data_IF_780502057669
#
_entry.id   IF_780502057669
#
_cell.length_a   1.000
_cell.length_b   1.000
_cell.length_c   1.000
_cell.angle_alpha   90.00
_cell.angle_beta   90.00
_cell.angle_gamma   90.00
#
_symmetry.space_group_name_H-M   'P 1'
#
loop_
_entity.id
_entity.type
_entity.pdbx_description
1 polymer ?
#
# COMPACT_ATOMS: atom_id res chain seq x y z
N UNK A 1 6.00 -32.65 -17.22
CA UNK A 1 7.19 -32.36 -16.31
C UNK A 1 7.25 -30.66 -15.45
N UNK A 2 7.11 -30.82 -14.24
CA UNK A 2 6.81 -29.95 -13.18
C UNK A 2 8.10 -28.85 -13.17
N UNK A 3 8.10 -27.88 -14.03
CA UNK A 3 9.03 -26.73 -13.55
C UNK A 3 8.97 -26.20 -12.13
N UNK A 4 10.09 -26.72 -11.35
CA UNK A 4 10.61 -26.29 -10.06
C UNK A 4 11.47 -24.51 -10.29
N UNK A 5 10.17 -23.74 -9.72
CA UNK A 5 10.62 -22.63 -9.96
C UNK A 5 11.38 -21.87 -8.62
N UNK A 6 12.41 -21.62 -8.45
CA UNK A 6 13.40 -20.97 -7.24
C UNK A 6 12.52 -19.71 -7.75
N UNK A 7 12.16 -19.58 -6.57
CA UNK A 7 11.25 -18.25 -5.86
C UNK A 7 11.81 -16.89 -5.63
N UNK A 8 13.10 -17.39 -4.90
CA UNK A 8 14.33 -16.65 -4.92
C UNK A 8 15.22 -15.56 -6.34
N UNK A 9 14.44 -15.93 -7.15
CA UNK A 9 15.13 -15.90 -8.24
C UNK A 9 14.35 -15.23 -9.02
N UNK A 10 13.17 -14.36 -8.79
CA UNK A 10 11.89 -13.60 -9.46
C UNK A 10 12.21 -12.45 -8.98
N UNK A 11 13.83 -12.40 -9.60
CA UNK A 11 13.79 -10.65 -9.62
C UNK A 11 13.67 -9.99 -10.71
N UNK A 12 13.65 -8.86 -10.65
CA UNK A 12 12.89 -8.36 -11.41
C UNK A 12 12.29 -8.49 -13.18
N UNK A 13 11.28 -8.36 -13.36
CA UNK A 13 10.33 -8.33 -14.05
C UNK A 13 10.39 -7.29 -15.39
N UNK A 14 11.37 -7.22 -16.32
CA UNK A 14 11.51 -6.75 -17.86
C UNK A 14 10.28 -6.48 -18.06
N UNK A 15 9.69 -5.71 -19.01
CA UNK A 15 8.15 -5.71 -19.82
C UNK A 15 8.15 -6.55 -20.91
N UNK A 16 9.46 -7.66 -21.42
CA UNK A 16 9.36 -7.52 -23.25
C UNK A 16 9.58 -9.23 -23.45
N UNK A 17 9.03 -9.78 -22.41
CA UNK A 17 9.22 -11.33 -22.91
C UNK A 17 8.20 -12.26 -22.32
N UNK A 18 7.03 -12.68 -23.15
CA UNK A 18 6.13 -13.92 -23.14
C UNK A 18 6.11 -15.23 -22.45
N UNK A 19 6.91 -15.34 -21.32
CA UNK A 19 7.64 -16.50 -20.48
C UNK A 19 7.02 -15.83 -19.48
N UNK A 20 6.09 -14.88 -18.52
CA UNK A 20 5.34 -14.67 -17.23
C UNK A 20 4.89 -16.25 -16.86
N UNK A 21 4.97 -16.40 -15.96
CA UNK A 21 4.43 -17.78 -15.38
C UNK A 21 2.64 -17.23 -14.71
N UNK A 22 1.94 -17.44 -15.27
CA UNK A 22 0.41 -16.96 -14.63
C UNK A 22 0.29 -16.42 -13.49
N UNK A 23 0.19 -15.06 -12.94
CA UNK A 23 -0.04 -14.86 -11.29
C UNK A 23 -1.10 -15.68 -10.50
N UNK A 24 -2.06 -16.21 -11.12
CA UNK A 24 -2.45 -16.97 -10.31
C UNK A 24 -1.85 -18.03 -10.04
N UNK A 25 -0.87 -18.85 -10.68
CA UNK A 25 -0.34 -19.86 -10.18
C UNK A 25 0.32 -19.79 -9.35
N UNK A 26 1.46 -18.57 -8.94
CA UNK A 26 2.55 -17.71 -8.23
C UNK A 26 1.18 -18.01 -6.75
N UNK A 27 0.34 -17.14 -7.46
CA UNK A 27 -0.61 -17.15 -5.76
C UNK A 27 -0.88 -18.26 -5.00
N UNK A 28 -1.35 -19.64 -6.19
CA UNK A 28 -1.15 -20.91 -5.48
C UNK A 28 -0.35 -21.50 -4.58
N UNK A 29 0.56 -21.22 -5.27
CA UNK A 29 2.12 -21.82 -4.80
C UNK A 29 2.65 -21.13 -3.69
N UNK A 30 1.88 -20.00 -3.53
CA UNK A 30 2.18 -18.92 -2.02
C UNK A 30 1.53 -19.15 -0.87
N UNK A 31 0.12 -19.46 -1.00
CA UNK A 31 -0.73 -20.03 -0.60
C UNK A 31 -0.70 -21.44 0.06
N UNK A 32 0.26 -22.11 -0.72
CA UNK A 32 0.53 -23.51 -0.59
C UNK A 32 1.44 -23.44 0.25
N UNK A 33 2.52 -22.88 0.93
CA UNK A 33 3.35 -22.63 1.80
C UNK A 33 2.78 -22.61 3.03
N UNK A 34 3.76 -23.40 4.08
CA UNK A 34 3.13 -23.65 5.34
C UNK A 34 4.69 -22.97 6.56
N UNK A 35 4.49 -21.74 6.87
CA UNK A 35 3.55 -21.31 6.80
C UNK A 35 3.22 -19.93 6.20
N UNK A 36 2.10 -19.67 5.42
CA UNK A 36 2.35 -18.91 4.29
C UNK A 36 3.07 -17.52 4.49
N UNK A 37 3.54 -16.55 3.42
CA UNK A 37 4.33 -15.92 3.86
C UNK A 37 3.49 -14.53 4.47
N UNK A 38 2.06 -14.32 4.64
CA UNK A 38 1.50 -13.38 4.93
C UNK A 38 -0.13 -14.28 5.21
N UNK A 39 -0.72 -14.09 6.71
CA UNK A 39 -2.02 -14.62 6.79
C UNK A 39 -2.87 -13.66 6.37
N UNK A 40 -4.09 -13.92 5.86
CA UNK A 40 -5.26 -13.08 5.27
C UNK A 40 -6.50 -13.08 5.76
N UNK A 41 -6.51 -12.04 6.51
CA UNK A 41 -7.84 -11.61 7.02
C UNK A 41 -9.17 -11.59 6.59
N UNK A 42 -9.44 -11.25 5.59
CA UNK A 42 -10.13 -10.98 4.42
C UNK A 42 -10.12 -12.16 3.35
N UNK A 43 -11.23 -12.47 2.99
CA UNK A 43 -11.39 -13.56 1.89
C UNK A 43 -10.68 -13.00 0.46
N UNK A 44 -9.71 -13.46 -0.28
CA UNK A 44 -9.11 -13.62 -1.13
C UNK A 44 -9.58 -12.39 -2.22
N UNK A 45 -11.08 -13.33 -2.89
CA UNK A 45 -11.71 -12.76 -3.75
C UNK A 45 -12.03 -11.30 -3.20
N UNK A 46 -12.38 -11.04 -1.98
CA UNK A 46 -12.86 -9.71 -1.52
C UNK A 46 -11.45 -8.46 -1.90
N UNK A 47 -10.18 -8.96 -1.62
CA UNK A 47 -9.32 -8.26 -1.94
C UNK A 47 -8.83 -8.33 -3.06
N UNK A 48 -8.92 -8.87 -4.15
CA UNK A 48 -8.26 -8.94 -5.04
C UNK A 48 -9.68 -8.29 -6.00
N UNK A 49 -10.98 -8.82 -6.06
CA UNK A 49 -12.04 -8.28 -6.63
C UNK A 49 -12.31 -6.84 -6.28
N UNK A 50 -12.98 -6.25 -7.56
CA UNK A 50 -13.64 -4.75 -6.83
C UNK A 50 -14.89 -4.79 -7.86
N UNK A 51 -15.85 -4.79 -6.90
CA UNK A 51 -17.48 -4.79 -7.82
C UNK A 51 -17.76 -3.26 -8.46
N UNK A 52 -18.39 -3.09 -9.56
CA UNK A 52 -18.87 -1.88 -9.75
C UNK A 52 -19.73 -1.15 -8.80
N UNK A 53 -19.52 0.16 -8.80
CA UNK A 53 -20.44 0.68 -7.93
C UNK A 53 -21.52 1.10 -8.03
N UNK A 54 -22.71 1.91 -7.08
CA UNK A 54 -23.96 1.66 -7.31
C UNK A 54 -24.62 2.43 -8.66
N UNK A 55 -23.32 3.38 -9.01
CA UNK A 55 -23.91 3.77 -10.25
C UNK A 55 -22.57 3.68 -11.34
N UNK A 56 -23.22 2.40 -11.59
CA UNK A 56 -22.27 1.21 -12.62
C UNK A 56 -20.52 1.61 -12.76
N UNK A 57 -20.27 2.63 -12.05
CA UNK A 57 -18.37 2.79 -12.62
C UNK A 57 -17.88 1.87 -11.96
N UNK A 58 -17.15 1.18 -12.82
CA UNK A 58 -15.88 0.24 -12.68
C UNK A 58 -15.09 0.93 -12.03
N UNK A 59 -14.61 0.69 -10.43
CA UNK A 59 -13.30 0.20 -9.91
C UNK A 59 -12.53 -0.03 -10.35
N UNK A 60 -11.15 1.06 -10.40
CA UNK A 60 -9.94 0.59 -11.06
C UNK A 60 -9.38 -1.14 -10.00
N UNK A 61 -8.72 -1.66 -10.60
CA UNK A 61 -7.96 -2.78 -9.95
C UNK A 61 -7.22 -2.08 -8.99
N UNK A 62 -7.10 -2.92 -7.82
CA UNK A 62 -6.09 -3.02 -6.41
C UNK A 62 -4.71 -2.88 -6.56
N UNK A 63 -4.17 -1.92 -6.37
CA UNK A 63 -2.84 -2.38 -6.48
C UNK A 63 -2.16 -3.17 -5.09
N UNK A 64 -1.01 -3.37 -4.70
CA UNK A 64 -0.54 -4.46 -3.39
C UNK A 64 -0.82 -3.49 -2.35
N UNK A 65 -0.35 -2.29 -2.45
CA UNK A 65 -0.80 -1.41 -1.24
C UNK A 65 -2.21 -1.28 -0.39
N UNK A 66 -3.11 -1.18 -1.46
CA UNK A 66 -4.72 -1.11 -1.35
C UNK A 66 -4.58 -2.49 -0.86
N UNK A 67 -4.38 -3.48 -1.50
CA UNK A 67 -5.11 -5.06 -0.93
C UNK A 67 -4.45 -4.85 0.24
N UNK A 68 -3.23 -4.91 0.56
CA UNK A 68 -2.61 -4.68 2.17
C UNK A 68 -3.17 -3.97 2.93
N UNK A 69 -3.67 -2.87 2.67
CA UNK A 69 -4.29 -1.74 3.49
C UNK A 69 -5.99 -2.53 3.71
N UNK A 70 -6.59 -2.73 2.99
CA UNK A 70 -7.84 -3.88 2.98
C UNK A 70 -8.19 -4.41 4.06
N UNK A 71 -6.84 -5.48 4.08
CA UNK A 71 -6.83 -7.01 4.84
C UNK A 71 -6.23 -6.06 6.47
N UNK A 72 -5.23 -5.31 6.22
CA UNK A 72 -4.72 -4.70 7.53
C UNK A 72 -5.49 -3.82 7.99
N UNK A 73 -6.77 -3.22 7.79
CA UNK A 73 -7.31 -2.57 8.80
C UNK A 73 -8.86 -2.82 8.81
N UNK A 74 -8.96 -4.32 8.00
CA UNK A 74 -9.98 -5.44 8.69
C UNK A 74 -9.29 -6.25 9.95
N UNK A 75 -8.12 -6.28 9.66
CA UNK A 75 -7.38 -6.77 11.56
C UNK A 75 -7.30 -6.15 12.12
N UNK A 76 -6.80 -5.02 12.23
CA UNK A 76 -6.99 -3.72 13.42
C UNK A 76 -8.82 -3.26 13.93
N UNK A 77 -9.62 -3.42 12.78
CA UNK A 77 -10.94 -3.09 13.12
C UNK A 77 -11.71 -4.21 14.23
N UNK A 78 -11.44 -5.63 13.87
CA UNK A 78 -11.85 -6.86 14.24
C UNK A 78 -10.93 -6.81 15.68
N UNK A 79 -9.88 -5.85 16.01
CA UNK A 79 -9.14 -5.79 17.04
C UNK A 79 -9.69 -4.52 17.98
N UNK A 80 -9.96 -3.40 17.02
CA UNK A 80 -9.98 -2.21 17.51
C UNK A 80 -11.52 -1.74 16.89
N UNK A 81 -12.64 -1.44 17.27
CA UNK A 81 -13.73 -0.87 16.59
C UNK A 81 -14.02 0.33 16.47
N UNK A 82 -12.97 1.37 17.07
CA UNK A 82 -13.05 2.63 17.89
C UNK A 82 -12.17 3.08 17.35
N UNK A 83 -11.46 3.05 16.74
CA UNK A 83 -9.91 3.75 15.59
C UNK A 83 -11.19 4.25 13.92
N UNK A 84 -10.56 5.66 13.93
CA UNK A 84 -10.87 6.51 13.05
C UNK A 84 -10.02 6.04 11.65
N UNK A 85 -10.22 6.46 10.71
CA UNK A 85 -9.85 5.55 8.79
C UNK A 85 -8.33 6.36 9.28
N UNK A 86 -8.57 7.73 9.65
CA UNK A 86 -7.40 8.28 9.68
C UNK A 86 -6.16 7.69 10.22
N UNK A 87 -6.07 7.64 11.72
CA UNK A 87 -5.30 7.14 12.48
C UNK A 87 -5.39 5.61 12.14
N UNK A 88 -6.05 5.05 11.45
CA UNK A 88 -6.00 3.21 10.96
C UNK A 88 -5.10 3.34 8.95
N UNK A 89 -5.34 4.30 8.56
CA UNK A 89 -4.47 4.98 7.85
C UNK A 89 -2.76 4.89 7.47
N UNK A 90 -2.43 5.57 8.96
CA UNK A 90 -1.72 5.87 9.60
C UNK A 90 -0.68 4.48 9.76
N UNK A 91 -1.01 4.03 10.95
CA UNK A 91 -0.90 2.65 10.82
C UNK A 91 -0.62 2.00 10.29
N UNK A 92 -1.37 1.70 9.04
CA UNK A 92 -1.21 1.08 8.00
C UNK A 92 0.06 1.29 7.06
N UNK A 93 0.27 2.31 7.04
CA UNK A 93 1.57 3.12 5.83
C UNK A 93 2.59 2.56 6.76
N UNK A 94 2.37 2.72 8.28
CA UNK A 94 3.93 2.39 8.93
C UNK A 94 4.34 0.96 8.51
N UNK A 95 3.12 0.20 8.79
CA UNK A 95 3.47 -1.35 8.95
C UNK A 95 4.16 -1.80 7.38
N UNK A 96 3.13 -1.02 6.66
CA UNK A 96 3.11 -1.91 4.76
C UNK A 96 4.87 -1.31 4.84
N UNK A 97 5.99 -0.67 5.15
CA UNK A 97 7.26 -0.12 4.88
C UNK A 97 8.16 -0.98 5.82
N UNK A 98 7.56 -2.06 6.82
CA UNK A 98 8.12 -2.51 7.58
C UNK A 98 7.85 -4.05 7.57
N UNK A 99 7.29 -4.35 6.57
CA UNK A 99 6.67 -5.67 6.19
C UNK A 99 8.40 -6.15 5.42
N UNK A 100 8.56 -7.41 5.40
CA UNK A 100 9.45 -8.19 5.04
C UNK A 100 9.24 -8.56 3.86
N UNK A 101 9.84 -7.90 2.59
CA UNK A 101 9.99 -8.62 1.56
C UNK A 101 9.09 -9.80 0.60
N UNK A 102 9.17 -10.91 1.38
CA UNK A 102 8.25 -12.05 0.83
C UNK A 102 6.62 -11.83 0.85
N UNK A 103 6.30 -10.80 2.15
CA UNK A 103 4.76 -10.26 2.41
C UNK A 103 4.48 -9.08 1.01
N UNK A 104 5.68 -8.28 0.96
CA UNK A 104 5.45 -7.33 -0.29
C UNK A 104 5.50 -7.89 -1.49
N UNK A 105 6.25 -8.76 -1.75
CA UNK A 105 6.02 -10.15 -3.28
C UNK A 105 4.71 -10.71 -3.06
N UNK A 106 4.34 -11.16 -2.07
CA UNK A 106 2.98 -11.77 -2.09
C UNK A 106 1.57 -10.33 -2.25
N UNK A 107 1.69 -9.39 -1.91
CA UNK A 107 0.77 -8.35 -2.24
C UNK A 107 1.03 -8.08 -3.63
N UNK A 108 2.37 -7.96 -3.79
CA UNK A 108 2.49 -7.68 -5.66
C UNK A 108 1.70 -8.81 -6.73
N UNK A 109 1.96 -9.88 -6.09
CA UNK A 109 1.26 -10.95 -6.83
C UNK A 109 0.08 -10.95 -6.69
N UNK A 110 -0.43 -10.59 -5.80
CA UNK A 110 -1.97 -10.45 -5.24
C UNK A 110 -2.58 -8.89 -6.33
N UNK A 111 -1.72 -8.45 -6.71
CA UNK A 111 -2.34 -7.03 -7.27
C UNK A 111 -2.10 -7.74 -8.89
N UNK A 112 -1.34 -8.22 -9.39
CA UNK A 112 -1.03 -8.78 -10.33
C UNK A 112 -2.43 -9.28 -11.10
N UNK A 113 -2.91 -10.51 -9.94
CA UNK A 113 -3.76 -11.42 -10.27
C UNK A 113 -4.83 -10.49 -10.30
N UNK A 114 -5.18 -9.48 -9.53
CA UNK A 114 -6.41 -8.32 -9.48
C UNK A 114 -6.37 -7.47 -10.57
N UNK A 115 -5.11 -7.39 -11.51
CA UNK A 115 -5.13 -6.87 -12.60
C UNK A 115 -5.75 -7.52 -13.82
N UNK A 116 -5.10 -8.80 -13.81
CA UNK A 116 -5.26 -9.99 -14.91
C UNK A 116 -6.97 -10.19 -15.19
N UNK A 117 -8.04 -10.60 -13.59
CA UNK A 117 -9.06 -10.91 -13.45
C UNK A 117 -10.10 -9.34 -14.29
N UNK A 118 -9.17 -8.24 -13.70
CA UNK A 118 -9.91 -7.23 -13.69
C UNK A 118 -10.10 -7.61 -15.80
N UNK A 119 -8.97 -6.92 -16.17
CA UNK A 119 -8.43 -6.90 -17.28
C UNK A 119 -9.62 -7.83 -18.24
N UNK A 120 -9.53 -9.59 -17.81
CA UNK A 120 -10.41 -10.46 -18.29
C UNK A 120 -12.00 -10.04 -18.45
N UNK A 121 -12.47 -9.38 -17.11
CA UNK A 121 -13.97 -9.25 -17.11
C UNK A 121 -14.40 -7.74 -17.22
N UNK A 122 -13.78 -7.07 -17.77
CA UNK A 122 -13.66 -5.96 -17.94
C UNK A 122 -13.05 -5.33 -19.49
N UNK A 123 -12.87 -6.01 -20.55
CA UNK A 123 -12.06 -5.99 -21.80
C UNK A 123 -12.12 -4.43 -22.19
N UNK A 124 -12.67 -3.82 -22.08
CA UNK A 124 -12.75 -2.33 -22.74
C UNK A 124 -12.74 -1.38 -21.34
N UNK A 125 -12.10 -1.22 -20.71
CA UNK A 125 -12.29 -0.34 -19.25
C UNK A 125 -10.81 0.35 -19.83
N UNK A 126 -11.00 1.74 -19.48
CA UNK A 126 -10.51 2.38 -19.95
C UNK A 126 -10.90 3.60 -18.53
N UNK A 127 -9.33 3.76 -17.84
CA UNK A 127 -8.98 4.85 -16.79
C UNK A 127 -9.26 6.29 -17.39
N UNK A 128 -10.36 6.54 -17.14
CA UNK A 128 -10.80 8.24 -17.14
C UNK A 128 -11.00 8.99 -15.54
N UNK A 129 -10.15 9.75 -15.00
CA UNK A 129 -9.87 10.38 -14.17
C UNK A 129 -11.20 11.47 -14.18
N UNK A 130 -11.67 11.40 -13.42
CA UNK A 130 -12.72 12.89 -13.22
C UNK A 130 -12.30 14.16 -12.58
N UNK A 131 -11.87 15.25 -13.53
CA UNK A 131 -11.35 16.40 -12.87
C UNK A 131 -12.11 16.60 -11.94
N UNK A 132 -12.08 17.38 -10.90
CA UNK A 132 -12.74 17.95 -9.69
C UNK A 132 -12.76 19.13 -10.11
N UNK A 133 -13.57 20.33 -10.68
CA UNK A 133 -13.07 21.69 -10.36
C UNK A 133 -12.87 22.49 -9.41
N UNK A 134 -11.86 22.87 -8.60
CA UNK A 134 -11.43 23.27 -8.01
C UNK A 134 -12.20 24.46 -7.30
N UNK A 135 -13.00 24.55 -6.56
CA UNK A 135 -13.93 25.44 -5.98
C UNK A 135 -12.80 26.09 -5.17
N UNK A 136 -11.87 26.83 -5.53
CA UNK A 136 -10.77 28.04 -4.90
C UNK A 136 -11.49 27.87 -3.19
N UNK A 137 -11.02 27.58 -2.44
CA UNK A 137 -11.65 28.18 -0.91
C UNK A 137 -9.93 28.52 -0.82
N UNK A 138 -10.45 29.50 -1.16
CA UNK A 138 -8.88 30.73 -0.66
C UNK A 138 -8.50 30.52 0.74
N UNK A 139 -7.69 30.03 1.02
CA UNK A 139 -7.44 30.03 2.48
C UNK A 139 -6.21 31.10 2.59
N UNK A 140 -6.13 32.49 3.64
CA UNK A 140 -5.62 33.23 3.71
C UNK A 140 -4.13 34.02 4.03
N UNK A 141 -3.58 32.55 3.26
CA UNK A 141 -1.94 32.48 3.55
C UNK A 141 -0.92 32.62 2.68
N UNK A 142 -1.62 33.61 1.46
CA UNK A 142 -0.68 33.94 0.39
C UNK A 142 -0.59 35.06 0.11
N UNK A 143 -1.09 36.06 1.25
CA UNK A 143 -0.76 37.78 0.88
C UNK A 143 0.70 38.17 1.71
N UNK A 144 2.14 37.33 1.49
CA UNK A 144 3.09 38.21 1.61
C UNK A 144 3.85 38.26 0.98
N UNK A 145 3.92 40.02 0.24
CA UNK A 145 4.91 40.13 -1.15
C UNK A 145 6.31 40.72 -0.37
N UNK A 146 6.89 40.16 -0.14
CA UNK A 146 8.23 40.50 -0.22
C UNK A 146 9.00 40.67 -1.75
N UNK A 147 9.30 42.16 -2.19
CA UNK A 147 10.26 42.59 -3.43
C UNK A 147 11.84 42.04 -3.51
N UNK A 148 11.54 41.93 -4.41
CA UNK A 148 13.45 42.01 -5.48
C UNK A 148 14.88 41.60 -4.62
N UNK A 149 15.09 40.81 -5.70
CA UNK A 149 16.80 40.52 -5.59
C UNK A 149 17.16 39.47 -5.11
N UNK A 150 18.14 38.45 -5.68
CA UNK A 150 19.14 38.24 -5.33
C UNK A 150 19.50 36.61 -6.25
N UNK A 151 20.14 36.33 -7.35
CA UNK A 151 20.48 35.86 -7.99
C UNK A 151 20.23 33.66 -7.79
N UNK A 152 19.97 33.59 -9.75
CA UNK A 152 20.44 31.95 -9.53
C UNK A 152 20.77 31.41 -9.18
N UNK A 153 20.95 30.31 -8.56
CA UNK A 153 22.09 29.05 -8.98
C UNK A 153 21.31 27.74 -9.50
N UNK A 154 21.87 27.00 -10.66
CA UNK A 154 21.40 25.58 -11.24
C UNK A 154 21.34 24.47 -9.76
N UNK A 155 19.97 23.64 -9.92
CA UNK A 155 20.26 22.00 -9.97
C UNK A 155 20.73 21.32 -9.35
N UNK A 156 19.86 20.68 -8.20
CA UNK A 156 19.76 19.23 -7.92
C UNK A 156 19.05 18.80 -6.47
N UNK A 157 18.42 17.76 -6.62
CA UNK A 157 17.87 16.68 -5.64
C UNK A 157 17.39 17.11 -4.13
N UNK A 158 15.97 16.30 -3.36
CA UNK A 158 15.98 16.20 -2.60
C UNK A 158 14.73 16.97 -1.57
N UNK A 159 13.76 16.85 -1.53
CA UNK A 159 13.08 17.58 -0.66
C UNK A 159 13.19 16.50 0.56
N UNK A 160 13.52 16.38 0.97
CA UNK A 160 13.45 16.16 2.82
C UNK A 160 13.58 17.61 3.36
N UNK A 161 12.77 17.94 4.30
CA UNK A 161 12.35 18.19 5.53
C UNK A 161 11.62 18.72 5.91
N UNK A 162 10.63 18.73 6.69
CA UNK A 162 9.57 19.43 7.38
C UNK A 162 8.43 19.09 8.06
N UNK A 163 7.96 17.75 7.30
CA UNK A 163 6.82 17.28 7.88
C UNK A 163 7.47 16.12 9.15
N UNK A 164 8.34 15.83 9.41
CA UNK A 164 9.15 14.69 10.30
C UNK A 164 8.70 15.27 11.59
N UNK A 165 9.17 16.82 11.88
CA UNK A 165 9.58 16.89 13.39
C UNK A 165 7.72 17.48 14.08
N UNK A 166 6.70 17.11 12.99
CA UNK A 166 5.27 17.59 13.77
C UNK A 166 4.33 16.38 13.92
N UNK A 167 5.27 15.62 13.87
CA UNK A 167 4.27 14.15 13.87
C UNK A 167 4.39 12.94 15.34
N UNK A 168 5.87 13.74 15.76
CA UNK A 168 7.05 13.07 16.51
C UNK A 168 6.26 12.96 18.06
N UNK A 169 4.96 14.28 18.36
CA UNK A 169 4.97 14.15 19.07
C UNK A 169 3.74 14.02 19.53
N UNK A 170 3.08 12.80 19.71
CA UNK A 170 1.77 11.95 20.22
C UNK A 170 2.01 11.09 21.14
N UNK A 171 1.82 11.28 22.67
CA UNK A 171 1.91 10.67 23.59
C UNK A 171 2.30 9.33 23.75
N UNK A 172 3.32 9.14 24.63
CA UNK A 172 4.11 7.68 24.70
C UNK A 172 3.16 6.25 25.74
N UNK A 173 1.69 6.79 25.44
CA UNK A 173 0.76 5.44 25.91
C UNK A 173 0.76 4.87 24.25
N UNK A 174 0.27 5.60 23.10
CA UNK A 174 0.48 5.22 21.77
C UNK A 174 1.33 4.27 20.99
N UNK A 175 2.53 4.37 21.65
CA UNK A 175 3.62 4.23 20.92
C UNK A 175 3.56 2.43 22.23
N UNK A 176 3.51 2.12 23.16
CA UNK A 176 3.26 1.54 23.51
C UNK A 176 1.89 0.06 23.10
N UNK A 177 0.91 1.08 22.67
CA UNK A 177 0.07 0.34 21.64
C UNK A 177 0.31 -0.35 20.03
N UNK A 178 1.26 0.37 20.16
CA UNK A 178 2.05 0.11 19.04
C UNK A 178 2.88 -0.98 18.80
N UNK A 179 3.79 -0.59 19.78
CA UNK A 179 4.91 -1.73 20.12
C UNK A 179 4.14 -3.21 20.38
N UNK A 180 3.16 -3.72 21.41
CA UNK A 180 2.07 -4.36 21.96
C UNK A 180 1.57 -5.04 20.26
N UNK A 181 1.16 -4.33 19.50
CA UNK A 181 0.55 -4.68 18.59
C UNK A 181 1.24 -5.33 17.32
N UNK A 182 2.37 -4.50 17.20
CA UNK A 182 3.83 -4.95 16.19
C UNK A 182 4.43 -6.02 16.79
N UNK A 183 4.36 -6.58 18.11
CA UNK A 183 5.24 -7.84 18.72
C UNK A 183 6.56 -7.55 18.56
N UNK A 184 7.36 -6.37 18.84
CA UNK A 184 8.42 -5.56 18.37
C UNK A 184 9.02 -5.40 20.29
N UNK A 185 9.21 -6.28 20.67
CA UNK A 185 10.22 -6.36 21.87
C UNK A 185 11.13 -6.04 21.51
N UNK A 186 11.32 -4.47 21.97
CA UNK A 186 12.79 -3.90 22.34
C UNK A 186 13.23 -4.79 23.37
N UNK A 187 14.11 -5.73 23.53
CA UNK A 187 14.67 -5.99 24.86
C UNK A 187 15.75 -5.12 25.24
N UNK A 188 14.96 -4.28 26.33
CA UNK A 188 15.80 -3.08 27.11
C UNK A 188 17.21 -4.08 27.41
N UNK A 189 18.24 -3.35 25.78
CA UNK A 189 19.92 -3.42 27.04
C UNK A 189 20.04 -2.46 27.51
N UNK A 190 19.52 -2.78 29.12
CA UNK A 190 20.90 -1.56 30.22
C UNK A 190 20.38 -2.93 31.02
N UNK A 191 21.14 -3.13 31.49
CA UNK A 191 22.17 -3.67 32.51
C UNK A 191 23.43 -4.73 32.20
#
# INVERSE_FOLDING_TARGET
MSKIYNINSIAFFDSDSESQIDPEILLRLLLSQTPPPYQLTLPIDDLINSPPKSNGTIPRPKNSFIIFRNDYSARIKAQCSNMTVSKISGIVSQAWKNQPTSVLQFFEILSMVSYQRHKIMYPDYKYAPQKKEKKSQITQTSLILVRDDIETPTNTSYATDLSYDLFSAFDDENTILIDKMLGIFYDKINM
#
